data_IF_927660736007
#
_entry.id   IF_927660736007
#
_cell.length_a   1.000
_cell.length_b   1.000
_cell.length_c   1.000
_cell.angle_alpha   90.00
_cell.angle_beta   90.00
_cell.angle_gamma   90.00
#
_symmetry.space_group_name_H-M   'P 1'
#
loop_
_entity.id
_entity.type
_entity.pdbx_description
1 polymer ?
#
# COMPACT_ATOMS: atom_id res chain seq x y z
N UNK A 1 -19.52 82.58 -18.35
CA UNK A 1 -18.57 82.14 -19.65
C UNK A 1 -18.31 80.65 -19.12
N UNK A 2 -18.46 79.33 -19.78
CA UNK A 2 -18.92 78.47 -19.16
C UNK A 2 -17.24 77.68 -19.58
N UNK A 3 -16.35 76.72 -18.24
CA UNK A 3 -15.75 75.84 -18.72
C UNK A 3 -15.99 74.71 -18.14
N UNK A 4 -16.57 73.80 -18.80
CA UNK A 4 -16.68 72.17 -18.43
C UNK A 4 -15.69 71.49 -17.98
N UNK A 5 -15.64 71.28 -16.78
CA UNK A 5 -14.52 70.49 -16.29
C UNK A 5 -14.67 68.84 -16.35
N UNK A 6 -14.54 68.06 -17.42
CA UNK A 6 -14.74 66.93 -17.59
C UNK A 6 -13.30 65.76 -16.36
N UNK A 7 -14.03 65.38 -15.37
CA UNK A 7 -13.69 64.47 -14.86
C UNK A 7 -13.26 63.17 -14.86
N UNK A 8 -12.50 62.54 -15.84
CA UNK A 8 -12.16 61.11 -16.13
C UNK A 8 -11.93 60.10 -14.93
N UNK A 9 -12.86 59.31 -14.51
CA UNK A 9 -12.74 58.71 -13.52
C UNK A 9 -12.18 57.22 -14.68
N UNK A 10 -10.80 56.97 -14.17
CA UNK A 10 -9.73 55.99 -14.11
C UNK A 10 -10.37 54.38 -13.46
N UNK A 11 -11.62 53.85 -13.37
CA UNK A 11 -11.40 52.49 -12.63
C UNK A 11 -10.61 51.62 -12.93
N UNK A 12 -10.04 51.78 -12.23
CA UNK A 12 -8.71 50.55 -11.97
C UNK A 12 -9.53 49.20 -11.40
N UNK A 13 -9.54 48.25 -12.06
CA UNK A 13 -10.14 47.12 -11.99
C UNK A 13 -8.98 46.29 -11.56
N UNK A 14 -8.49 45.99 -10.31
CA UNK A 14 -7.82 44.86 -9.47
C UNK A 14 -8.11 43.65 -9.69
N UNK A 15 -8.02 42.96 -11.32
CA UNK A 15 -8.49 41.36 -11.32
C UNK A 15 -8.03 40.39 -10.02
N UNK A 16 -8.58 40.44 -8.84
CA UNK A 16 -8.16 39.24 -8.05
C UNK A 16 -8.25 38.31 -8.67
N UNK A 17 -7.15 37.67 -9.44
CA UNK A 17 -7.38 36.09 -9.72
C UNK A 17 -7.36 35.20 -8.58
N UNK A 18 -8.38 34.95 -8.52
CA UNK A 18 -8.27 33.87 -6.85
C UNK A 18 -8.04 32.50 -7.62
N UNK A 19 -6.63 32.08 -7.21
CA UNK A 19 -6.06 30.76 -7.31
C UNK A 19 -7.61 29.93 -6.82
N UNK A 20 -8.16 29.50 -7.54
CA UNK A 20 -9.14 28.14 -6.98
C UNK A 20 -7.82 26.83 -6.79
N UNK A 21 -7.80 26.52 -5.75
CA UNK A 21 -6.94 25.52 -5.15
C UNK A 21 -8.11 24.43 -5.69
N UNK A 22 -8.34 23.93 -6.65
CA UNK A 22 -9.09 23.22 -6.82
C UNK A 22 -8.62 21.55 -5.56
N UNK A 23 -9.99 20.92 -4.79
CA UNK A 23 -9.85 19.79 -4.30
C UNK A 23 -9.77 18.79 -5.15
N UNK A 24 -9.44 18.29 -6.23
CA UNK A 24 -9.47 17.23 -6.77
C UNK A 24 -7.86 17.45 -7.21
N UNK A 25 -7.01 16.73 -6.53
CA UNK A 25 -5.79 15.87 -7.02
C UNK A 25 -6.59 14.27 -7.78
N UNK A 26 -7.06 14.39 -8.82
CA UNK A 26 -7.48 12.67 -8.97
C UNK A 26 -6.28 12.14 -8.80
N UNK A 27 -6.39 11.47 -7.14
CA UNK A 27 -5.32 10.18 -7.02
C UNK A 27 -4.85 9.19 -7.68
N UNK A 28 -4.29 8.85 -8.92
CA UNK A 28 -4.05 7.51 -9.61
C UNK A 28 -4.84 6.65 -9.26
N UNK A 29 -5.71 6.26 -10.00
CA UNK A 29 -6.47 4.88 -9.36
C UNK A 29 -5.05 3.12 -9.21
N UNK A 30 -5.13 3.39 -7.67
CA UNK A 30 -4.57 2.20 -7.20
C UNK A 30 -3.47 2.96 -6.19
N UNK A 31 -2.83 4.44 -6.57
CA UNK A 31 -1.92 5.40 -5.87
C UNK A 31 -1.99 5.01 -3.94
N UNK A 32 -3.15 5.05 -3.38
CA UNK A 32 -3.65 5.12 -2.33
C UNK A 32 -3.12 3.81 -1.39
N UNK A 33 -3.32 2.52 -2.42
CA UNK A 33 -2.75 1.24 -1.53
C UNK A 33 -1.32 0.83 -1.61
N UNK A 34 0.03 1.20 -2.47
CA UNK A 34 0.80 1.85 -2.94
C UNK A 34 1.45 2.26 -1.64
N UNK A 35 0.60 3.46 -2.12
CA UNK A 35 1.62 4.82 -0.99
C UNK A 35 1.27 4.22 0.36
N UNK A 36 0.09 3.26 1.03
CA UNK A 36 0.21 3.38 2.43
C UNK A 36 0.83 2.11 3.22
N UNK A 37 1.88 1.03 1.72
CA UNK A 37 2.96 0.79 1.72
C UNK A 37 4.38 1.29 2.35
N UNK A 38 4.38 2.58 1.89
CA UNK A 38 5.72 3.04 2.16
C UNK A 38 5.81 3.66 3.66
N UNK A 39 6.22 2.39 3.94
CA UNK A 39 6.15 1.82 5.70
C UNK A 39 7.69 1.64 5.60
N UNK A 40 8.24 1.60 7.37
CA UNK A 40 9.89 1.38 7.50
C UNK A 40 9.68 -0.38 7.46
N UNK A 41 10.64 -1.12 6.94
CA UNK A 41 11.01 -2.75 6.78
C UNK A 41 12.07 -2.68 7.38
N UNK A 42 11.23 -4.04 7.47
CA UNK A 42 12.91 -4.98 8.48
C UNK A 42 13.03 -6.35 7.73
N UNK A 43 14.15 -6.90 8.25
CA UNK A 43 14.65 -8.01 7.88
C UNK A 43 15.46 -7.79 6.48
N UNK A 44 15.75 -9.12 5.94
CA UNK A 44 16.74 -9.38 4.97
C UNK A 44 16.64 -8.56 3.65
N UNK A 45 14.95 -8.71 3.23
CA UNK A 45 14.52 -7.91 2.29
C UNK A 45 14.10 -6.92 1.74
N UNK A 46 14.31 -6.12 3.57
CA UNK A 46 13.81 -4.59 3.33
C UNK A 46 14.29 -3.77 2.03
N UNK A 47 15.03 -3.73 1.35
CA UNK A 47 15.06 -2.66 -0.22
C UNK A 47 14.08 -3.42 -1.01
N UNK A 48 13.63 -4.84 -1.18
CA UNK A 48 12.32 -4.92 -1.64
C UNK A 48 11.27 -3.72 -1.88
N UNK A 49 10.80 -3.59 -0.79
CA UNK A 49 9.68 -2.68 -0.34
C UNK A 49 9.52 -1.03 -1.36
N UNK A 50 10.49 -1.09 -1.12
CA UNK A 50 10.62 0.34 -2.21
C UNK A 50 10.56 -0.15 -4.21
N UNK A 51 10.33 -1.17 -4.08
CA UNK A 51 10.28 -1.81 -5.77
C UNK A 51 8.91 -2.17 -5.86
N UNK A 52 8.03 -1.74 -5.63
CA UNK A 52 6.42 -2.58 -5.77
C UNK A 52 5.71 -1.77 -7.01
N UNK A 53 6.28 -0.71 -7.48
CA UNK A 53 5.41 0.31 -8.93
C UNK A 53 5.64 -0.83 -9.45
N UNK A 54 4.50 -1.13 -10.38
CA UNK A 54 4.52 -2.30 -11.58
C UNK A 54 4.55 -3.76 -11.41
N UNK A 55 4.49 -3.77 -9.94
CA UNK A 55 4.08 -5.46 -9.83
C UNK A 55 3.03 -5.95 -9.67
N UNK A 56 2.85 -7.00 -9.59
CA UNK A 56 1.56 -7.70 -8.94
C UNK A 56 1.76 -7.81 -7.41
N UNK A 57 1.07 -7.50 -6.40
CA UNK A 57 1.73 -7.36 -4.83
C UNK A 57 0.86 -7.90 -4.54
N UNK A 58 0.85 -8.99 -3.75
CA UNK A 58 0.67 -9.53 -2.04
C UNK A 58 0.70 -9.30 -0.83
N UNK A 59 -0.37 -8.36 -0.41
CA UNK A 59 0.00 -7.63 0.99
C UNK A 59 -0.67 -8.90 1.54
N UNK A 60 -0.02 -8.80 2.82
CA UNK A 60 -0.35 -9.66 3.90
C UNK A 60 -0.18 -9.05 5.38
N UNK A 61 -1.59 -9.11 5.85
CA UNK A 61 -1.53 -8.70 7.43
C UNK A 61 -1.26 -9.45 8.26
N UNK A 62 -0.15 -9.47 9.30
CA UNK A 62 0.20 -10.95 10.17
C UNK A 62 0.67 -10.17 11.68
N UNK A 63 1.18 -11.01 12.41
CA UNK A 63 1.53 -10.83 13.73
C UNK A 63 2.75 -12.09 13.72
N UNK A 64 3.65 -12.04 14.51
CA UNK A 64 4.26 -13.02 15.02
C UNK A 64 3.38 -13.86 16.06
N UNK A 65 2.97 -13.66 17.15
CA UNK A 65 1.72 -14.32 17.69
C UNK A 65 0.73 -14.94 17.08
N UNK A 66 0.52 -14.63 16.14
CA UNK A 66 -0.51 -15.27 15.23
C UNK A 66 -0.37 -16.44 14.74
N UNK A 67 -0.97 -17.71 15.11
CA UNK A 67 -0.59 -19.36 14.57
C UNK A 67 -0.94 -19.28 13.26
N UNK A 68 -2.17 -19.22 12.65
CA UNK A 68 -2.45 -19.02 11.70
C UNK A 68 -1.41 -18.38 10.71
N UNK A 69 -1.00 -17.55 10.34
CA UNK A 69 0.10 -16.49 10.04
C UNK A 69 1.29 -17.10 10.04
N UNK A 70 1.99 -17.46 10.80
CA UNK A 70 3.02 -18.20 10.95
C UNK A 70 3.07 -19.45 10.25
N UNK A 71 1.74 -20.42 10.26
CA UNK A 71 1.16 -21.07 9.23
C UNK A 71 1.27 -20.79 7.60
N UNK A 72 1.03 -20.20 7.35
CA UNK A 72 1.48 -19.11 5.90
C UNK A 72 2.22 -19.32 5.30
N UNK A 73 3.59 -19.23 5.91
CA UNK A 73 4.38 -18.26 5.76
C UNK A 73 5.55 -19.35 4.76
N UNK A 74 4.98 -20.88 4.72
CA UNK A 74 5.75 -21.58 3.74
C UNK A 74 4.94 -21.64 2.10
N UNK A 75 3.51 -20.94 1.98
CA UNK A 75 2.54 -20.69 1.50
C UNK A 75 3.22 -19.44 0.50
N UNK A 76 3.40 -18.24 1.28
CA UNK A 76 4.18 -17.14 0.54
C UNK A 76 5.46 -17.39 0.26
N UNK A 77 6.23 -18.00 0.94
CA UNK A 77 7.25 -18.09 0.04
C UNK A 77 7.88 -18.78 -1.09
N UNK A 78 6.67 -20.09 -0.90
CA UNK A 78 6.14 -20.68 -2.25
C UNK A 78 6.28 -19.51 -3.54
N UNK A 79 5.14 -18.61 -3.40
CA UNK A 79 4.67 -17.73 -4.27
C UNK A 79 5.73 -16.76 -4.72
N UNK A 80 6.45 -16.28 -3.55
CA UNK A 80 7.67 -15.00 -4.00
C UNK A 80 8.87 -16.25 -4.84
N UNK A 81 9.04 -17.62 -4.63
CA UNK A 81 9.68 -17.81 -5.26
C UNK A 81 10.00 -18.64 -6.59
N UNK A 82 8.42 -18.60 -6.31
CA UNK A 82 8.08 -18.96 -8.01
C UNK A 82 7.21 -18.02 -9.01
N UNK A 83 6.71 -17.04 -8.72
CA UNK A 83 6.27 -15.86 -9.22
C UNK A 83 7.30 -14.76 -9.34
N UNK A 84 7.70 -14.32 -8.17
CA UNK A 84 8.75 -12.99 -7.79
C UNK A 84 9.30 -12.95 -9.33
N UNK A 85 10.20 -13.64 -9.71
CA UNK A 85 10.80 -13.34 -11.11
C UNK A 85 9.56 -12.87 -12.49
N UNK A 86 8.41 -12.74 -11.84
CA UNK A 86 7.48 -12.89 -13.24
C UNK A 86 7.12 -11.22 -12.98
N UNK A 87 7.36 -10.33 -11.91
CA UNK A 87 6.84 -9.68 -11.67
C UNK A 87 5.62 -9.01 -10.28
N UNK A 88 6.05 -10.42 -9.66
CA UNK A 88 5.19 -10.32 -8.54
C UNK A 88 6.02 -10.32 -6.93
N UNK A 89 5.51 -10.19 -6.25
CA UNK A 89 6.04 -9.29 -5.36
C UNK A 89 5.03 -9.37 -3.65
N UNK A 90 5.39 -10.73 -2.67
CA UNK A 90 5.16 -10.72 -1.24
C UNK A 90 5.13 -9.49 -0.31
N UNK A 91 4.50 -9.19 0.21
CA UNK A 91 4.62 -7.96 1.45
C UNK A 91 3.88 -8.31 2.57
N UNK A 92 4.80 -8.50 3.52
CA UNK A 92 4.25 -8.80 4.91
C UNK A 92 4.05 -7.16 5.52
N UNK A 93 3.10 -7.20 6.12
CA UNK A 93 2.65 -5.99 7.22
C UNK A 93 2.23 -6.43 8.37
N UNK A 94 3.77 -6.32 9.31
CA UNK A 94 3.39 -6.77 10.67
C UNK A 94 2.62 -5.83 12.13
N UNK A 95 1.62 -6.66 12.28
CA UNK A 95 0.41 -5.68 13.13
C UNK A 95 0.81 -5.67 14.69
N UNK A 96 2.16 -6.30 14.92
CA UNK A 96 2.76 -6.73 16.20
C UNK A 96 2.99 -4.81 17.09
N UNK A 97 2.52 -4.79 17.86
CA UNK A 97 3.00 -3.55 18.49
C UNK A 97 4.42 -3.23 19.00
N UNK A 98 4.51 -4.27 19.40
CA UNK A 98 6.55 -4.25 19.73
C UNK A 98 7.28 -3.84 18.53
N UNK A 99 6.76 -3.89 17.66
CA UNK A 99 7.12 -3.55 15.96
C UNK A 99 8.55 -4.28 15.85
N UNK A 100 9.46 -3.57 15.13
CA UNK A 100 10.89 -4.05 14.91
C UNK A 100 11.14 -5.07 15.53
N UNK A 101 11.05 -4.98 17.22
CA UNK A 101 11.73 -5.61 18.10
C UNK A 101 11.48 -7.19 18.49
N UNK A 102 10.17 -7.55 17.63
CA UNK A 102 9.89 -8.72 16.99
C UNK A 102 9.34 -8.93 15.70
N UNK A 103 9.85 -8.42 15.02
CA UNK A 103 9.32 -8.32 13.53
C UNK A 103 10.29 -8.71 12.65
N UNK A 104 11.63 -7.92 13.39
CA UNK A 104 13.29 -8.28 12.71
C UNK A 104 13.59 -9.94 12.82
N UNK A 105 13.70 -9.91 14.00
CA UNK A 105 14.36 -11.44 14.18
C UNK A 105 13.47 -12.53 14.03
N UNK A 106 11.92 -12.04 13.56
CA UNK A 106 11.46 -13.08 12.76
C UNK A 106 11.50 -13.42 12.04
N UNK A 107 11.59 -11.97 10.82
CA UNK A 107 12.11 -12.35 9.19
C UNK A 107 13.08 -13.16 9.13
N UNK A 108 14.46 -12.71 9.74
CA UNK A 108 15.92 -13.13 10.24
C UNK A 108 15.78 -15.10 10.53
N UNK A 109 14.72 -15.14 11.16
CA UNK A 109 14.57 -16.73 12.00
C UNK A 109 13.79 -17.53 10.55
N UNK A 110 12.89 -17.13 9.80
CA UNK A 110 12.45 -17.80 8.75
C UNK A 110 12.69 -17.25 7.07
N UNK A 111 13.85 -16.56 7.31
CA UNK A 111 14.67 -16.26 6.19
C UNK A 111 14.29 -15.60 5.19
N UNK A 112 12.87 -14.84 5.33
CA UNK A 112 12.00 -14.53 4.69
C UNK A 112 12.52 -14.21 2.98
N UNK A 113 12.07 -14.24 2.18
CA UNK A 113 12.64 -13.92 1.13
C UNK A 113 11.84 -12.56 0.63
N UNK A 114 10.89 -11.90 1.12
CA UNK A 114 10.09 -10.66 0.93
C UNK A 114 9.73 -10.17 2.32
N UNK A 115 9.73 -8.71 1.78
CA UNK A 115 9.56 -7.41 2.99
C UNK A 115 8.72 -7.84 3.93
N UNK A 116 9.02 -7.55 5.09
CA UNK A 116 8.22 -7.16 6.20
C UNK A 116 7.93 -5.62 6.77
N UNK A 117 7.34 -5.49 6.71
CA UNK A 117 6.89 -4.14 6.90
C UNK A 117 6.03 -3.55 8.20
N UNK A 118 5.81 -2.38 8.88
CA UNK A 118 6.04 -1.95 10.21
C UNK A 118 4.78 -1.09 10.15
N UNK A 119 3.42 -1.43 10.21
CA UNK A 119 2.31 -0.98 10.78
C UNK A 119 2.56 0.12 11.43
N UNK A 120 1.93 0.97 10.28
CA UNK A 120 1.69 2.74 11.38
C UNK A 120 0.39 3.02 12.04
N UNK A 121 0.24 3.90 12.94
CA UNK A 121 -0.82 4.11 13.70
C UNK A 121 -2.34 4.07 12.55
N UNK A 122 -2.03 4.48 11.48
CA UNK A 122 -3.12 4.37 10.42
C UNK A 122 -3.49 2.96 10.46
N UNK A 123 -2.58 2.00 10.20
CA UNK A 123 -2.61 1.03 9.63
C UNK A 123 -3.70 0.21 10.64
N UNK A 124 -3.02 0.50 12.08
CA UNK A 124 -3.43 -0.34 13.52
C UNK A 124 -4.54 0.41 13.74
N UNK A 125 -5.18 1.29 13.70
CA UNK A 125 -6.58 2.28 13.99
C UNK A 125 -7.72 1.62 12.90
N UNK A 126 -6.99 1.22 12.00
CA UNK A 126 -7.97 1.18 10.90
C UNK A 126 -8.64 2.07 9.67
N UNK A 127 -7.91 3.37 9.75
CA UNK A 127 -7.84 4.45 9.03
C UNK A 127 -7.06 4.41 7.98
N UNK A 128 -6.18 3.83 7.30
CA UNK A 128 -6.28 3.23 6.52
C UNK A 128 -6.34 3.19 5.14
N UNK A 129 -6.03 2.75 3.85
CA UNK A 129 -7.08 2.81 2.43
C UNK A 129 -7.48 1.23 2.53
N UNK A 130 -7.01 0.37 3.51
CA UNK A 130 -7.11 -0.81 3.44
C UNK A 130 -8.27 -1.16 4.55
N UNK A 131 -8.66 0.06 5.57
CA UNK A 131 -9.94 -0.30 6.22
C UNK A 131 -9.42 -0.78 7.46
N UNK A 132 -10.57 -1.41 8.15
CA UNK A 132 -9.77 -2.13 9.81
C UNK A 132 -9.22 -3.30 9.37
N UNK A 133 -8.26 -3.80 9.79
CA UNK A 133 -7.87 -5.22 9.45
C UNK A 133 -8.88 -6.08 11.26
N UNK A 134 -9.56 -6.26 10.71
CA UNK A 134 -10.76 -7.35 11.63
C UNK A 134 -10.01 -8.46 12.25
N UNK A 135 -9.18 -9.38 11.50
CA UNK A 135 -8.71 -11.02 11.66
C UNK A 135 -7.33 -10.91 11.19
N UNK A 136 -6.33 -11.87 11.74
CA UNK A 136 -5.48 -11.88 10.48
C UNK A 136 -5.13 -13.38 11.00
N UNK A 137 -4.77 -14.10 9.28
CA UNK A 137 -3.86 -13.31 8.34
C UNK A 137 -5.07 -12.78 7.63
N UNK A 138 -4.88 -11.65 7.20
CA UNK A 138 -5.65 -11.01 5.74
C UNK A 138 -4.95 -10.39 4.70
N UNK A 139 -5.12 -10.68 3.60
CA UNK A 139 -4.52 -10.70 2.48
C UNK A 139 -5.22 -9.80 1.79
N UNK A 140 -4.75 -8.79 1.01
CA UNK A 140 -4.97 -8.49 -0.63
C UNK A 140 -4.09 -8.61 -1.95
N UNK A 141 -4.91 -8.74 -2.73
CA UNK A 141 -3.70 -8.85 -4.42
C UNK A 141 -4.44 -7.11 -4.72
N UNK A 142 -3.20 -6.48 -5.19
CA UNK A 142 -2.80 -5.72 -5.91
C UNK A 142 -2.27 -5.78 -7.43
N UNK A 143 -3.12 -5.25 -8.66
CA UNK A 143 -2.37 -5.47 -9.31
C UNK A 143 -1.44 -4.29 -9.72
N UNK A 144 -0.64 -4.01 -11.02
CA UNK A 144 0.07 -3.65 -11.76
C UNK A 144 -0.09 -1.93 -11.22
N UNK A 145 -1.11 -1.56 -11.28
CA UNK A 145 -1.59 -0.48 -10.94
C UNK A 145 -2.28 -0.07 -9.37
N UNK A 146 -1.83 -1.05 -8.93
CA UNK A 146 -2.09 -0.70 -7.22
C UNK A 146 -3.62 -0.59 -7.07
N UNK A 147 -4.12 -1.44 -8.04
CA UNK A 147 -5.74 -1.68 -7.22
C UNK A 147 -6.03 -3.59 -6.77
N UNK A 148 -6.58 -2.80 -5.53
CA UNK A 148 -7.21 -4.49 -4.97
C UNK A 148 -8.02 -5.03 -6.42
N UNK A 149 -7.69 -6.47 -6.58
CA UNK A 149 -8.38 -7.21 -7.06
C UNK A 149 -8.80 -8.49 -6.63
N UNK A 150 -8.24 -8.74 -5.52
CA UNK A 150 -8.72 -9.95 -4.50
C UNK A 150 -8.46 -9.56 -3.44
N UNK A 151 -9.28 -10.38 -2.58
CA UNK A 151 -8.88 -9.91 -0.60
C UNK A 151 -9.43 -11.26 0.30
N UNK A 152 -8.59 -11.88 1.08
CA UNK A 152 -9.02 -13.11 1.74
C UNK A 152 -8.85 -12.46 3.31
N UNK A 153 -10.13 -13.34 3.87
CA UNK A 153 -9.41 -13.12 5.57
C UNK A 153 -9.54 -13.91 5.83
N UNK A 154 -8.02 -14.74 6.81
CA UNK A 154 -8.26 -16.00 7.20
C UNK A 154 -7.13 -16.18 6.43
N UNK A 155 -6.48 -17.73 6.99
CA UNK A 155 -5.44 -18.09 6.02
C UNK A 155 -5.83 -18.57 4.51
N UNK A 156 -5.40 -18.00 3.65
CA UNK A 156 -5.54 -19.10 2.10
C UNK A 156 -4.80 -19.63 1.41
N UNK A 157 -5.27 -20.81 1.07
CA UNK A 157 -5.18 -21.88 0.38
C UNK A 157 -4.29 -21.45 -0.73
N UNK A 158 -2.77 -21.83 -0.83
CA UNK A 158 -1.98 -22.09 -2.25
C UNK A 158 -2.46 -21.68 -3.31
N UNK A 159 -3.47 -22.76 -3.63
CA UNK A 159 -4.00 -23.06 -4.93
C UNK A 159 -4.80 -21.74 -5.19
N UNK A 160 -5.81 -20.90 -4.84
CA UNK A 160 -6.22 -19.64 -4.36
C UNK A 160 -5.40 -18.48 -4.52
N UNK A 161 -4.54 -18.50 -3.84
CA UNK A 161 -3.61 -17.28 -4.33
C UNK A 161 -2.61 -17.53 -5.30
N UNK A 162 -2.65 -18.79 -5.73
CA UNK A 162 -1.91 -19.31 -7.19
C UNK A 162 -2.98 -18.49 -8.43
N UNK A 163 -3.89 -18.84 -8.30
CA UNK A 163 -4.95 -18.74 -9.87
C UNK A 163 -5.12 -17.34 -9.62
N UNK A 164 -5.19 -16.42 -8.25
CA UNK A 164 -5.55 -14.90 -8.69
C UNK A 164 -3.80 -14.08 -9.15
N UNK A 165 -3.23 -14.79 -8.37
CA UNK A 165 -1.96 -14.26 -8.93
C UNK A 165 -1.86 -13.96 -10.46
N UNK A 166 -1.62 -15.63 -10.97
CA UNK A 166 -1.28 -15.58 -12.18
C UNK A 166 -2.75 -15.36 -13.11
N UNK A 167 -3.62 -15.00 -12.89
CA UNK A 167 -4.58 -14.45 -13.54
C UNK A 167 -4.24 -12.96 -13.58
N UNK A 168 -3.86 -12.51 -12.72
CA UNK A 168 -3.87 -10.77 -12.13
C UNK A 168 -2.30 -10.41 -13.44
N UNK A 169 -0.89 -11.28 -13.25
CA UNK A 169 0.10 -11.33 -13.97
C UNK A 169 -0.41 -11.36 -15.29
N UNK A 170 -1.19 -11.80 -16.11
CA UNK A 170 -1.73 -11.61 -17.36
C UNK A 170 -2.41 -10.22 -17.73
N UNK A 171 -2.96 -9.50 -16.93
CA UNK A 171 -2.94 -8.22 -17.09
C UNK A 171 -2.74 -6.97 -17.67
#
# INVERSE_FOLDING_TARGET
>A
MSVLLRTLACALLLGLAACKSGPDAIEAPGAGFLGALALPAVGPQRGAATELTGRVVLVNFMATWCFPCVAEVPTLEALQRDYGPQGFQVVAVGMDLEGAKVLAPFADHYTLRYPVLLADERIISGQSVFGPIMALPTSFILDRQGRVVGAWQGMAGHEDLAKAIEKTLKR
#
